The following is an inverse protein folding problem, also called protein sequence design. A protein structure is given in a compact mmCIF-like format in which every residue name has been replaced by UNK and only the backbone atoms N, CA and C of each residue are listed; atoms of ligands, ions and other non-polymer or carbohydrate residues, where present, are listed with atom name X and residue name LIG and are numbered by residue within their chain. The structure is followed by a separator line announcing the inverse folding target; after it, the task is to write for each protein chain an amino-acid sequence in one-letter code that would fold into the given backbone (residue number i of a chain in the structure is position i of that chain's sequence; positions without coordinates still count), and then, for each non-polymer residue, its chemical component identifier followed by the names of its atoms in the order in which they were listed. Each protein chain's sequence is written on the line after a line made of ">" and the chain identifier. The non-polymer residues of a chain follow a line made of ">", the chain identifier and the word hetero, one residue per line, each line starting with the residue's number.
data_IF_090307387712
#
_entry.id   IF_090307387712
#
_cell.length_a   1.000
_cell.length_b   1.000
_cell.length_c   1.000
_cell.angle_alpha   90.00
_cell.angle_beta   90.00
_cell.angle_gamma   90.00
#
_symmetry.space_group_name_H-M   'P 1'
#
loop_
_entity.id
_entity.type
_entity.pdbx_description
1 polymer ?
#
# COMPACT_ATOMS: atom_id res chain seq x y z
N UNK A 1 45.51 30.04 -42.37
CA UNK A 1 45.19 30.67 -41.01
C UNK A 1 44.28 30.38 -40.07
N UNK A 2 43.55 29.49 -40.06
CA UNK A 2 42.36 29.12 -39.30
C UNK A 2 41.84 30.36 -38.16
N UNK A 3 40.61 31.35 -38.37
CA UNK A 3 41.14 32.50 -36.95
C UNK A 3 39.77 31.46 -35.82
N UNK A 4 40.67 31.11 -34.89
CA UNK A 4 39.93 30.90 -33.33
C UNK A 4 39.23 31.99 -33.38
N UNK A 5 37.62 31.49 -33.35
CA UNK A 5 37.05 32.44 -32.94
C UNK A 5 36.60 31.84 -31.28
N UNK A 6 37.01 32.89 -30.19
CA UNK A 6 36.96 33.00 -28.95
C UNK A 6 35.89 33.77 -28.46
N UNK A 7 35.08 33.17 -27.20
CA UNK A 7 33.77 33.76 -26.51
C UNK A 7 34.13 34.80 -26.01
N UNK A 8 33.48 35.86 -25.77
CA UNK A 8 33.53 36.92 -24.93
C UNK A 8 33.16 36.48 -23.42
N UNK A 9 33.66 36.72 -22.28
CA UNK A 9 33.03 36.45 -20.95
C UNK A 9 31.66 36.87 -20.67
N UNK A 10 31.33 38.04 -21.49
CA UNK A 10 30.10 38.48 -21.10
C UNK A 10 28.87 37.74 -21.97
N UNK A 11 29.37 37.03 -22.78
CA UNK A 11 28.69 35.99 -23.74
C UNK A 11 28.29 34.52 -22.83
N UNK A 12 29.37 34.01 -22.32
CA UNK A 12 29.60 32.71 -21.36
C UNK A 12 28.71 33.13 -20.15
N UNK A 13 28.64 34.63 -19.48
CA UNK A 13 28.33 35.26 -18.36
C UNK A 13 26.83 34.94 -18.45
N UNK A 14 26.35 35.52 -19.41
CA UNK A 14 24.98 35.89 -20.27
C UNK A 14 24.09 34.01 -20.22
N UNK A 15 24.57 33.55 -21.17
CA UNK A 15 24.46 32.11 -21.57
C UNK A 15 24.61 31.05 -20.07
N UNK A 16 25.29 31.36 -19.23
CA UNK A 16 25.03 30.23 -17.79
C UNK A 16 23.91 30.87 -17.34
N UNK A 17 23.87 32.34 -17.37
CA UNK A 17 22.76 33.12 -16.40
C UNK A 17 21.16 32.43 -16.77
N UNK A 18 21.17 33.01 -18.26
CA UNK A 18 20.07 31.79 -18.66
C UNK A 18 20.15 30.52 -18.48
N UNK A 19 20.39 29.59 -18.91
CA UNK A 19 20.55 28.37 -18.34
C UNK A 19 20.24 28.04 -17.28
N UNK A 20 20.59 28.93 -15.97
CA UNK A 20 20.24 28.78 -14.65
C UNK A 20 18.98 28.74 -14.05
N UNK A 21 18.95 29.74 -14.76
CA UNK A 21 17.45 30.33 -14.44
C UNK A 21 16.28 29.28 -14.81
N UNK A 22 16.61 28.92 -15.97
CA UNK A 22 15.56 27.49 -16.56
C UNK A 22 15.77 26.24 -16.10
N UNK A 23 16.60 26.10 -15.44
CA UNK A 23 17.13 24.86 -14.76
C UNK A 23 16.64 24.87 -13.42
N UNK A 24 16.59 25.86 -12.95
CA UNK A 24 16.30 26.59 -11.44
C UNK A 24 14.38 26.11 -11.54
N UNK A 25 14.05 26.35 -12.85
CA UNK A 25 11.99 26.12 -12.42
C UNK A 25 11.90 25.04 -13.33
N UNK A 26 12.75 24.27 -13.92
CA UNK A 26 12.64 23.40 -14.66
C UNK A 26 12.68 21.95 -13.71
N UNK A 27 14.42 21.56 -13.51
CA UNK A 27 14.92 20.83 -12.73
C UNK A 27 13.62 19.88 -11.48
N UNK A 28 13.36 20.83 -10.31
CA UNK A 28 12.38 20.26 -9.15
C UNK A 28 11.13 19.72 -9.79
N UNK A 29 10.32 20.36 -10.70
CA UNK A 29 9.26 19.18 -11.17
C UNK A 29 9.46 17.97 -12.11
N UNK A 30 10.64 17.99 -12.94
CA UNK A 30 11.43 16.86 -13.33
C UNK A 30 11.80 15.94 -12.47
N UNK A 31 12.22 16.22 -11.21
CA UNK A 31 12.77 15.54 -10.21
C UNK A 31 11.44 14.72 -9.48
N UNK A 32 10.91 15.36 -9.06
CA UNK A 32 9.42 14.79 -8.60
C UNK A 32 8.31 13.72 -9.27
N UNK A 33 8.60 14.20 -10.61
CA UNK A 33 7.78 12.96 -11.74
C UNK A 33 8.55 11.71 -11.74
N UNK A 34 10.01 12.07 -11.78
CA UNK A 34 10.87 10.87 -11.87
C UNK A 34 10.98 9.88 -10.53
N UNK A 35 10.87 10.76 -9.55
CA UNK A 35 10.39 9.94 -7.93
C UNK A 35 9.04 9.22 -7.97
N UNK A 36 7.89 9.54 -8.25
CA UNK A 36 6.66 9.16 -8.67
C UNK A 36 6.41 7.72 -9.30
N UNK A 37 7.34 8.03 -10.70
CA UNK A 37 7.42 6.95 -11.63
C UNK A 37 8.09 5.55 -10.70
N UNK A 38 9.32 6.12 -9.98
CA UNK A 38 10.02 5.29 -9.44
C UNK A 38 9.46 4.12 -8.26
N UNK A 39 9.33 5.37 -7.81
CA UNK A 39 7.76 4.54 -6.81
C UNK A 39 6.94 3.52 -6.94
N UNK A 40 6.24 4.19 -8.11
CA UNK A 40 5.38 3.28 -8.63
C UNK A 40 5.70 1.86 -9.78
N UNK A 41 6.92 1.64 -10.07
CA UNK A 41 7.41 0.73 -10.58
C UNK A 41 8.19 -0.16 -9.11
N UNK A 42 8.37 0.43 -7.69
CA UNK A 42 9.17 -0.24 -6.68
C UNK A 42 7.77 -0.72 -6.09
N UNK A 43 6.40 -0.49 -6.17
CA UNK A 43 5.41 -0.97 -5.70
C UNK A 43 4.93 -2.23 -6.89
N UNK A 44 4.65 -1.68 -7.49
CA UNK A 44 4.55 -2.72 -8.98
C UNK A 44 5.07 -4.05 -8.73
N UNK A 45 6.71 -3.83 -8.57
CA UNK A 45 7.63 -5.24 -8.54
C UNK A 45 7.18 -5.45 -7.00
N UNK A 46 7.05 -5.13 -5.99
CA UNK A 46 6.64 -5.51 -4.81
C UNK A 46 5.10 -6.52 -4.73
N UNK A 47 4.44 -5.64 -5.32
CA UNK A 47 2.84 -6.36 -5.40
C UNK A 47 3.26 -7.49 -6.40
N UNK A 48 3.44 -7.67 -7.59
CA UNK A 48 4.04 -8.68 -8.14
C UNK A 48 4.19 -10.08 -7.87
N UNK A 49 5.90 -9.54 -7.22
CA UNK A 49 6.50 -10.44 -6.19
C UNK A 49 5.96 -11.20 -4.95
N UNK A 50 4.85 -10.55 -4.02
CA UNK A 50 3.73 -11.38 -3.70
C UNK A 50 2.52 -11.96 -4.09
N UNK A 51 2.23 -11.40 -5.14
CA UNK A 51 1.30 -12.21 -5.73
C UNK A 51 1.50 -13.48 -6.32
N UNK A 52 2.91 -13.28 -7.10
CA UNK A 52 3.39 -14.77 -7.64
C UNK A 52 3.58 -15.55 -6.61
N UNK A 53 4.09 -15.17 -5.44
CA UNK A 53 4.53 -16.25 -4.09
C UNK A 53 3.17 -16.78 -3.78
N UNK A 54 2.22 -16.15 -3.47
CA UNK A 54 1.37 -16.51 -3.43
C UNK A 54 -0.13 -17.36 -4.29
N UNK A 55 0.06 -17.51 -5.58
CA UNK A 55 -0.14 -18.12 -6.82
C UNK A 55 0.67 -19.67 -6.33
N UNK A 56 1.88 -19.24 -5.90
CA UNK A 56 2.89 -20.77 -5.93
C UNK A 56 2.09 -21.31 -5.02
N UNK A 57 2.42 -20.98 -3.94
CA UNK A 57 2.02 -21.91 -2.64
C UNK A 57 0.18 -22.12 -2.97
N UNK A 58 -0.63 -21.88 -3.49
CA UNK A 58 -2.08 -21.82 -4.09
C UNK A 58 -1.52 -23.65 -5.03
N UNK A 59 -0.88 -23.38 -6.12
CA UNK A 59 -0.52 -24.27 -6.91
C UNK A 59 0.66 -25.64 -5.94
N UNK A 60 0.65 -25.37 -5.24
CA UNK A 60 1.97 -25.98 -4.71
C UNK A 60 1.47 -26.90 -3.75
N UNK A 61 0.31 -26.74 -3.04
CA UNK A 61 -1.12 -27.02 -2.15
C UNK A 61 -1.87 -27.72 -2.87
N UNK A 62 -2.14 -27.16 -3.97
CA UNK A 62 -3.13 -28.40 -4.93
C UNK A 62 -4.13 -27.46 -4.42
N UNK A 63 -4.57 -26.28 -4.34
CA UNK A 63 -5.51 -25.71 -3.70
C UNK A 63 -5.89 -24.74 -4.68
N UNK A 64 -7.13 -24.15 -4.72
CA UNK A 64 -8.14 -23.54 -5.84
C UNK A 64 -8.42 -22.12 -4.77
N UNK A 65 -7.83 -21.69 -3.13
CA UNK A 65 -8.17 -20.51 -2.78
C UNK A 65 -6.99 -20.49 -1.95
N UNK A 66 -6.82 -19.12 -1.34
CA UNK A 66 -5.21 -18.93 -0.26
C UNK A 66 -6.10 -19.60 1.10
N UNK A 67 -7.26 -19.62 1.41
CA UNK A 67 -8.25 -20.09 2.35
C UNK A 67 -8.11 -21.37 2.84
N UNK A 68 -7.24 -22.34 1.81
CA UNK A 68 -7.66 -23.68 2.03
C UNK A 68 -6.00 -24.19 2.18
N UNK A 69 -5.22 -23.03 2.38
CA UNK A 69 -3.53 -23.17 1.99
C UNK A 69 -3.26 -23.13 3.21
N UNK A 70 -1.99 -23.51 4.06
CA UNK A 70 -1.39 -23.43 5.22
C UNK A 70 -1.07 -22.01 5.48
N UNK A 71 -1.58 -21.60 4.35
CA UNK A 71 -1.55 -19.77 4.67
C UNK A 71 -2.43 -19.01 6.05
N UNK A 72 -3.40 -20.10 6.12
CA UNK A 72 -4.35 -19.86 7.34
C UNK A 72 -4.23 -20.10 8.27
N UNK A 73 -3.17 -21.32 8.65
CA UNK A 73 -2.93 -21.98 9.50
C UNK A 73 -2.15 -21.02 11.00
N UNK A 74 -1.75 -21.22 12.10
CA UNK A 74 -1.02 -20.32 13.08
C UNK A 74 0.48 -20.44 12.50
N UNK A 75 1.06 -19.22 12.62
CA UNK A 75 2.35 -19.43 12.08
C UNK A 75 2.26 -19.23 9.85
N UNK A 76 1.18 -20.03 9.78
CA UNK A 76 1.34 -19.76 8.30
C UNK A 76 1.95 -18.81 7.27
N UNK A 77 1.36 -17.80 7.18
CA UNK A 77 2.30 -16.04 7.11
C UNK A 77 3.73 -16.08 7.28
N UNK A 78 4.04 -16.64 8.44
CA UNK A 78 5.32 -16.17 8.82
C UNK A 78 6.40 -17.36 8.04
N UNK A 79 5.95 -18.59 7.81
CA UNK A 79 6.18 -19.84 6.74
C UNK A 79 6.32 -19.38 5.66
N UNK A 80 5.16 -18.63 5.03
CA UNK A 80 5.04 -17.88 3.68
C UNK A 80 6.05 -17.00 3.33
N UNK A 81 6.12 -16.15 4.20
CA UNK A 81 7.06 -15.26 4.30
C UNK A 81 8.61 -16.12 3.81
N UNK A 82 9.05 -16.36 4.66
CA UNK A 82 10.46 -17.48 5.27
C UNK A 82 10.33 -17.91 3.85
N UNK A 83 9.48 -18.86 3.15
CA UNK A 83 9.69 -20.22 2.14
C UNK A 83 9.80 -19.64 0.55
N UNK A 84 8.45 -18.85 0.61
CA UNK A 84 8.77 -18.46 -1.02
C UNK A 84 9.11 -17.30 -0.79
N UNK A 85 9.07 -16.23 0.04
CA UNK A 85 9.96 -14.84 -0.71
C UNK A 85 11.41 -14.66 -0.40
N UNK A 86 12.19 -14.04 -0.93
CA UNK A 86 13.63 -13.52 -0.44
C UNK A 86 13.65 -13.09 0.45
N UNK A 87 13.63 -13.16 1.85
CA UNK A 87 13.28 -12.18 2.93
C UNK A 87 14.92 -12.40 3.77
N UNK A 88 15.20 -10.92 3.87
CA UNK A 88 16.43 -10.38 4.35
C UNK A 88 17.20 -10.35 5.90
N UNK A 89 15.35 -9.41 6.27
CA UNK A 89 15.58 -8.98 7.70
C UNK A 89 13.82 -9.79 8.43
N UNK A 90 13.43 -10.17 9.53
CA UNK A 90 12.35 -9.78 9.99
C UNK A 90 11.78 -9.40 11.63
N UNK A 91 11.38 -8.48 11.74
CA UNK A 91 10.68 -7.63 12.80
C UNK A 91 9.93 -8.01 13.73
N UNK A 92 9.90 -8.21 14.79
CA UNK A 92 8.73 -8.54 15.43
C UNK A 92 7.72 -7.31 15.77
N UNK A 93 6.86 -7.92 16.22
CA UNK A 93 5.51 -6.81 16.56
C UNK A 93 5.91 -5.16 17.54
N UNK A 94 6.52 -5.95 18.00
CA UNK A 94 7.45 -5.12 19.32
C UNK A 94 8.51 -4.27 18.82
N UNK A 95 9.06 -4.79 17.83
CA UNK A 95 10.40 -4.02 17.14
C UNK A 95 9.89 -3.56 15.68
N UNK A 96 9.08 -3.09 15.41
CA UNK A 96 8.82 -2.69 13.85
C UNK A 96 9.62 -1.39 13.81
N UNK A 97 10.00 -0.56 14.66
CA UNK A 97 11.25 0.56 14.07
C UNK A 97 12.67 0.02 13.06
N UNK A 98 12.53 -1.32 13.83
CA UNK A 98 13.84 -2.10 12.95
C UNK A 98 13.49 -2.24 11.74
N UNK A 99 12.49 -2.28 11.28
CA UNK A 99 12.24 -2.73 9.67
C UNK A 99 11.20 -1.60 8.90
N UNK A 100 10.71 -0.74 9.70
CA UNK A 100 9.75 -0.01 9.21
C UNK A 100 10.65 1.93 9.82
N UNK A 101 10.13 2.72 8.78
CA UNK A 101 10.84 3.91 9.33
C UNK A 101 10.57 4.22 11.24
N UNK A 102 11.38 4.97 11.55
CA UNK A 102 11.50 5.05 13.22
C UNK A 102 10.67 6.44 13.37
N UNK A 103 10.30 7.35 12.22
CA UNK A 103 9.55 8.49 11.99
C UNK A 103 8.26 8.18 11.69
N UNK A 104 7.50 9.42 11.49
CA UNK A 104 5.76 9.72 11.54
C UNK A 104 5.71 9.33 9.64
N UNK A 105 4.62 8.65 9.24
CA UNK A 105 4.14 8.71 7.87
C UNK A 105 3.22 10.14 8.04
N UNK A 106 3.04 10.61 6.57
CA UNK A 106 2.50 11.75 6.81
C UNK A 106 1.52 11.72 5.33
N UNK A 107 0.45 12.22 5.22
CA UNK A 107 -0.45 12.17 4.67
C UNK A 107 0.11 13.36 3.12
N UNK A 108 -0.16 12.64 1.76
CA UNK A 108 -0.17 13.94 0.64
C UNK A 108 -0.20 14.95 0.95
N UNK A 109 -1.48 15.05 1.64
CA UNK A 109 -2.46 16.86 1.91
C UNK A 109 -1.70 17.06 3.30
N UNK A 110 -0.69 16.64 3.90
CA UNK A 110 -0.28 16.66 5.19
C UNK A 110 -1.37 17.02 6.44
N UNK A 111 -2.85 16.28 6.36
CA UNK A 111 -3.74 16.43 7.47
C UNK A 111 -3.52 15.33 8.39
N UNK A 112 -2.62 14.35 8.03
CA UNK A 112 -2.64 13.11 8.94
C UNK A 112 -0.98 13.28 9.23
N UNK A 113 -0.40 12.80 10.57
CA UNK A 113 0.72 12.67 10.78
C UNK A 113 0.75 11.64 11.88
N UNK A 114 0.98 10.71 11.44
CA UNK A 114 0.78 9.34 12.44
C UNK A 114 1.94 8.27 12.35
N UNK A 115 2.69 7.79 13.38
CA UNK A 115 3.19 6.71 13.75
C UNK A 115 2.78 5.71 13.48
N UNK A 116 3.94 4.71 12.50
CA UNK A 116 3.57 3.25 12.36
C UNK A 116 3.81 2.12 13.28
N UNK A 117 2.82 1.17 13.29
CA UNK A 117 3.31 0.35 14.35
C UNK A 117 2.41 -1.45 13.58
N UNK A 118 3.56 -2.19 13.80
CA UNK A 118 2.95 -3.38 12.63
C UNK A 118 2.24 -4.53 13.94
N UNK A 119 0.81 -5.11 13.78
CA UNK A 119 0.26 -5.73 14.74
C UNK A 119 0.81 -7.27 14.52
N UNK A 120 1.52 -7.46 13.04
CA UNK A 120 2.01 -8.91 13.20
C UNK A 120 3.63 -8.75 12.91
N UNK A 121 4.16 -9.52 11.51
CA UNK A 121 5.67 -9.29 11.66
C UNK A 121 6.25 -8.62 10.75
N UNK A 122 7.05 -7.95 10.58
CA UNK A 122 7.44 -7.25 9.60
C UNK A 122 8.77 -7.68 8.68
N UNK A 123 8.77 -7.83 7.57
CA UNK A 123 9.91 -8.61 6.77
C UNK A 123 10.23 -7.40 5.52
N UNK A 124 11.56 -7.75 5.79
CA UNK A 124 12.64 -6.79 4.74
C UNK A 124 12.88 -7.50 3.92
N UNK A 125 12.55 -7.32 2.52
CA UNK A 125 12.73 -8.03 1.39
C UNK A 125 14.00 -7.87 0.39
N UNK A 126 14.44 -8.31 -0.39
CA UNK A 126 15.55 -7.97 -1.09
C UNK A 126 15.71 -7.22 -2.17
N UNK A 127 14.28 -6.56 -2.22
CA UNK A 127 14.28 -5.30 -3.07
C UNK A 127 14.41 -4.09 -1.96
N UNK A 128 14.60 -4.62 -1.07
CA UNK A 128 14.36 -3.20 0.19
C UNK A 128 12.90 -2.92 0.67
N UNK A 129 12.33 -3.26 0.10
CA UNK A 129 10.51 -2.59 0.69
C UNK A 129 10.82 -3.52 1.66
N UNK A 130 9.68 -3.08 2.61
CA UNK A 130 9.33 -3.46 3.85
C UNK A 130 7.60 -3.47 3.79
N UNK A 131 7.61 -4.97 4.18
CA UNK A 131 6.13 -5.57 4.53
C UNK A 131 5.36 -5.82 5.89
N UNK A 132 4.76 -5.16 6.31
CA UNK A 132 4.12 -5.77 7.72
C UNK A 132 2.92 -6.28 7.13
N UNK A 133 2.76 -8.26 8.05
CA UNK A 133 1.60 -8.82 7.39
C UNK A 133 1.05 -9.12 9.00
N UNK A 134 -0.18 -8.89 8.94
CA UNK A 134 -0.89 -9.01 10.18
C UNK A 134 -2.39 -9.86 10.03
N UNK A 135 -2.29 -10.98 10.20
CA UNK A 135 -3.91 -11.40 10.60
C UNK A 135 -4.82 -10.39 11.14
N UNK A 136 -6.11 -10.19 10.25
CA UNK A 136 -7.01 -9.47 10.93
C UNK A 136 -8.59 -10.42 10.97
N UNK A 137 -8.69 -10.67 12.53
CA UNK A 137 -10.31 -11.76 12.94
C UNK A 137 -11.17 -11.10 12.66
N UNK A 138 -11.40 -9.73 12.41
CA UNK A 138 -12.74 -8.73 11.48
C UNK A 138 -12.22 -7.45 10.99
N UNK A 139 -12.85 -7.57 9.92
CA UNK A 139 -12.65 -5.46 9.91
C UNK A 139 -14.08 -4.94 10.07
N UNK A 140 -14.49 -4.26 10.70
CA UNK A 140 -15.75 -3.41 10.80
C UNK A 140 -15.48 -2.55 10.12
N UNK A 141 -16.50 -2.56 9.09
CA UNK A 141 -16.27 -1.14 7.71
C UNK A 141 -17.37 -0.67 8.19
N UNK A 142 -17.47 0.47 8.48
CA UNK A 142 -18.70 0.92 8.56
C UNK A 142 -19.81 1.00 7.27
N UNK A 143 -21.34 0.89 7.86
CA UNK A 143 -22.50 0.18 7.04
C UNK A 143 -22.72 1.40 6.18
N UNK A 144 -22.83 1.22 4.66
CA UNK A 144 -23.55 2.13 4.31
C UNK A 144 -24.79 1.95 3.60
N UNK A 145 -26.01 2.51 3.58
CA UNK A 145 -26.92 1.83 2.91
C UNK A 145 -26.87 3.56 1.40
N UNK A 146 -27.43 3.29 0.10
CA UNK A 146 -27.67 4.02 -0.49
C UNK A 146 -26.70 5.35 -0.70
N UNK A 147 -24.77 4.57 -0.62
CA UNK A 147 -23.66 5.57 0.18
C UNK A 147 -23.62 6.47 0.90
N UNK A 148 -24.80 6.53 1.96
CA UNK A 148 -24.85 7.04 3.68
C UNK A 148 -24.47 6.27 4.23
N UNK A 149 -23.73 6.67 5.25
CA UNK A 149 -23.00 5.76 6.49
C UNK A 149 -24.10 5.53 7.45
N UNK A 150 -24.25 4.47 8.14
CA UNK A 150 -25.37 4.56 9.29
C UNK A 150 -24.58 4.41 10.59
N UNK A 151 -25.25 5.43 11.39
CA UNK A 151 -24.22 5.14 12.69
C UNK A 151 -24.22 4.01 13.03
N UNK A 152 -22.91 3.72 13.94
CA UNK A 152 -23.28 2.81 14.94
C UNK A 152 -23.28 1.36 14.49
N UNK A 153 -23.43 1.38 12.96
CA UNK A 153 -23.63 -0.22 12.45
C UNK A 153 -21.90 -0.14 11.19
N UNK A 154 -21.94 -2.01 11.11
CA UNK A 154 -20.54 -2.34 10.64
C UNK A 154 -21.20 -3.24 9.69
N UNK A 155 -20.12 -3.43 8.62
CA UNK A 155 -20.41 -5.02 7.92
C UNK A 155 -19.36 -5.46 7.79
N UNK A 156 -18.98 -6.98 8.20
CA UNK A 156 -17.92 -7.72 8.30
C UNK A 156 -17.01 -8.34 7.08
N UNK A 157 -15.97 -8.28 6.70
CA UNK A 157 -15.20 -8.41 5.45
C UNK A 157 -15.46 -10.08 5.39
N UNK A 158 -15.68 -10.56 3.96
CA UNK A 158 -15.83 -11.51 3.99
C UNK A 158 -14.51 -12.25 3.27
N UNK A 159 -14.19 -14.01 3.79
CA UNK A 159 -12.84 -14.43 3.42
C UNK A 159 -11.98 -14.42 4.08
N UNK A 160 -10.58 -14.61 3.73
CA UNK A 160 -10.23 -14.81 4.41
C UNK A 160 -9.15 -13.05 4.37
N UNK A 161 -8.47 -12.42 5.79
CA UNK A 161 -8.33 -11.01 6.04
C UNK A 161 -6.90 -11.34 6.91
N UNK A 162 -5.76 -10.84 5.66
CA UNK A 162 -4.44 -10.30 5.91
C UNK A 162 -4.44 -9.20 5.83
N UNK A 163 -4.11 -8.24 6.72
CA UNK A 163 -3.81 -6.96 6.26
C UNK A 163 -1.89 -6.73 5.97
N UNK A 164 -1.89 -6.04 4.97
CA UNK A 164 -0.57 -6.21 4.67
C UNK A 164 -0.34 -4.04 4.34
N UNK A 165 0.84 -4.04 5.40
CA UNK A 165 1.49 -2.46 4.93
C UNK A 165 2.58 -2.98 4.30
N UNK A 166 2.98 -2.22 3.28
CA UNK A 166 4.18 -2.59 2.42
C UNK A 166 4.73 -0.97 2.01
N UNK A 167 5.89 -0.93 2.35
CA UNK A 167 6.90 0.52 2.47
C UNK A 167 7.92 0.16 1.37
N UNK A 168 7.67 0.93 0.18
CA UNK A 168 8.37 0.44 -1.27
C UNK A 168 9.97 0.78 -0.81
N UNK A 169 9.97 1.59 0.41
CA UNK A 169 11.98 1.88 0.52
C UNK A 169 12.35 1.66 1.38
N UNK A 170 11.24 1.10 2.17
CA UNK A 170 11.98 0.68 3.92
C UNK A 170 11.72 2.22 5.24
N UNK A 171 12.90 1.60 5.64
CA UNK A 171 13.18 2.83 6.63
C UNK A 171 13.65 3.87 6.39
N UNK A 172 13.45 3.98 4.86
CA UNK A 172 13.93 4.97 3.99
C UNK A 172 13.18 6.21 3.89
N UNK A 173 13.44 7.56 4.12
CA UNK A 173 12.91 8.79 3.75
C UNK A 173 12.35 9.16 1.72
N UNK A 174 11.61 9.58 1.58
CA UNK A 174 10.26 10.13 2.27
C UNK A 174 9.37 8.99 3.10
N UNK A 175 8.39 9.59 4.03
CA UNK A 175 7.37 8.63 4.65
C UNK A 175 6.32 8.88 4.69
N UNK A 176 5.55 8.68 3.02
CA UNK A 176 4.26 9.43 2.76
C UNK A 176 3.55 8.46 2.18
N UNK A 177 2.43 8.31 2.90
CA UNK A 177 1.12 7.43 2.64
C UNK A 177 0.73 7.46 1.57
N UNK A 178 0.58 6.49 0.18
CA UNK A 178 0.48 6.25 -1.01
C UNK A 178 1.39 6.98 -2.15
N UNK A 179 2.70 7.01 -1.62
CA UNK A 179 4.15 7.29 -2.14
C UNK A 179 5.14 6.40 -2.37
N UNK A 180 5.45 5.92 -0.70
CA UNK A 180 5.79 4.62 -0.22
C UNK A 180 5.64 3.80 0.84
N UNK A 181 4.39 4.06 1.31
CA UNK A 181 3.59 3.29 2.31
C UNK A 181 2.40 3.27 1.65
N UNK A 182 1.77 2.00 1.53
CA UNK A 182 0.40 1.27 1.10
C UNK A 182 -0.02 0.46 2.18
N UNK A 183 -1.33 0.78 2.36
CA UNK A 183 -2.07 -0.31 3.19
C UNK A 183 -2.97 -1.41 2.41
N UNK A 184 -2.84 -2.47 1.83
CA UNK A 184 -3.70 -3.28 1.37
C UNK A 184 -3.77 -4.76 1.94
N UNK A 185 -4.95 -5.51 1.54
CA UNK A 185 -5.39 -6.87 1.80
C UNK A 185 -4.94 -7.51 0.79
N UNK A 186 -4.38 -8.88 1.12
CA UNK A 186 -4.58 -10.53 0.84
C UNK A 186 -6.16 -10.71 0.13
N UNK A 187 -6.38 -11.06 -1.02
CA UNK A 187 -7.83 -11.64 -0.61
C UNK A 187 -7.21 -13.69 -1.42
N UNK A 188 -8.94 -13.97 -1.12
CA UNK A 188 -8.89 -14.85 -1.21
C UNK A 188 -7.67 -15.83 -2.40
N UNK A 189 -8.17 -15.31 -3.65
CA UNK A 189 -7.99 -15.33 -5.00
C UNK A 189 -6.13 -15.26 -4.47
N UNK A 190 -5.77 -14.67 -3.62
CA UNK A 190 -4.06 -14.73 -3.72
C UNK A 190 -3.60 -13.28 -4.57
N UNK A 191 -5.09 -12.27 -4.67
CA UNK A 191 -4.73 -11.40 -5.31
C UNK A 191 -4.52 -9.84 -3.92
N UNK A 192 -3.68 -8.97 -4.36
CA UNK A 192 -3.55 -8.20 -3.42
C UNK A 192 -4.63 -6.49 -3.68
N UNK A 193 -5.34 -5.80 -3.03
CA UNK A 193 -5.89 -5.07 -3.41
C UNK A 193 -6.55 -3.96 -1.83
N UNK A 194 -6.48 -3.19 -2.20
CA UNK A 194 -6.71 -1.93 -1.10
C UNK A 194 -8.26 -1.71 -1.06
N UNK A 195 -8.98 -2.72 -1.59
CA UNK A 195 -10.57 -2.73 -1.37
C UNK A 195 -11.22 -4.09 -0.73
N UNK A 196 -11.47 -4.24 0.41
CA UNK A 196 -12.55 -5.54 1.09
C UNK A 196 -13.63 -5.85 0.25
N UNK A 197 -13.86 -7.40 0.24
CA UNK A 197 -15.22 -7.75 -0.04
C UNK A 197 -15.79 -7.75 1.27
N UNK A 198 -16.50 -7.18 1.42
CA UNK A 198 -17.97 -7.33 2.42
C UNK A 198 -19.05 -7.87 2.27
N UNK A 199 -19.90 -8.96 3.37
CA UNK A 199 -21.09 -8.97 3.54
C UNK A 199 -21.85 -7.75 3.14
N UNK A 200 -22.91 -7.85 2.82
CA UNK A 200 -24.35 -6.92 2.82
C UNK A 200 -25.17 -7.23 4.04
N UNK A 201 -24.83 -8.13 5.32
CA UNK A 201 -25.24 -7.94 6.15
C UNK A 201 -24.89 -6.75 7.42
N UNK A 202 -25.78 -6.03 7.64
CA UNK A 202 -25.52 -4.75 8.19
C UNK A 202 -25.76 -5.05 9.80
N UNK A 203 -24.35 -5.01 10.39
CA UNK A 203 -24.11 -5.26 12.19
C UNK A 203 -24.14 -4.64 13.30
N UNK A 204 -24.70 -4.40 14.36
CA UNK A 204 -24.96 -3.20 15.00
C UNK A 204 -24.41 -4.19 16.37
N UNK A 205 -23.78 -3.26 17.57
CA UNK A 205 -23.75 -3.79 18.93
C UNK A 205 -24.97 -3.88 19.93
N UNK A 206 -25.09 -4.68 19.85
CA UNK A 206 -25.84 -5.16 21.21
C UNK A 206 -25.66 -6.01 22.38
N UNK A 207 -25.32 -5.28 23.67
CA UNK A 207 -25.10 -5.41 24.82
C UNK A 207 -23.42 -6.34 24.72
N UNK A 208 -22.70 -5.41 23.84
CA UNK A 208 -21.61 -5.96 23.49
C UNK A 208 -21.22 -7.22 22.45
N UNK A 209 -22.43 -7.71 21.94
CA UNK A 209 -22.30 -9.13 21.14
C UNK A 209 -22.94 -8.04 19.61
N UNK A 210 -22.17 -8.39 18.26
CA UNK A 210 -22.60 -8.18 17.04
C UNK A 210 -23.71 -8.53 16.65
N UNK A 211 -24.86 -8.20 16.28
CA UNK A 211 -25.94 -8.55 15.97
C UNK A 211 -26.08 -8.16 14.70
N UNK A 212 -25.86 -9.14 13.49
CA UNK A 212 -26.09 -9.25 11.79
C UNK A 212 -27.74 -9.07 11.52
N UNK A 213 -27.99 -7.91 10.72
CA UNK A 213 -29.16 -8.64 10.14
C UNK A 213 -28.88 -8.59 8.60
N UNK A 214 -29.32 -9.80 7.72
CA UNK A 214 -29.58 -9.77 6.50
C UNK A 214 -30.09 -9.04 5.45
N UNK A 215 -29.77 -8.42 4.23
CA UNK A 215 -30.57 -6.94 3.60
C UNK A 215 -31.61 -8.52 3.27
N UNK A 216 -33.05 -7.99 2.81
CA UNK A 216 -34.18 -8.20 2.28
C UNK A 216 -34.07 -9.30 0.88
N UNK A 217 -32.92 -8.95 0.15
CA UNK A 217 -32.63 -9.56 -1.47
C UNK A 217 -31.43 -9.07 -1.54
N UNK A 218 -31.15 -10.09 -2.01
CA UNK A 218 -30.06 -10.30 -2.65
C UNK A 218 -28.08 -10.46 -1.83
N UNK A 219 -28.02 -11.51 -1.98
CA UNK A 219 -26.26 -11.87 -1.12
C UNK A 219 -25.45 -11.10 -1.91
N UNK A 220 -25.42 -10.16 -2.68
CA UNK A 220 -24.57 -9.78 -3.37
C UNK A 220 -23.25 -9.08 -2.66
N UNK A 221 -21.98 -9.63 -3.07
CA UNK A 221 -20.51 -9.07 -2.37
C UNK A 221 -20.53 -7.58 -2.73
N UNK A 222 -20.54 -6.68 -1.93
CA UNK A 222 -19.81 -5.35 -2.15
C UNK A 222 -18.47 -5.51 -2.13
N UNK A 223 -18.05 -4.34 -3.11
CA UNK A 223 -16.32 -3.94 -3.26
C UNK A 223 -16.46 -3.09 -2.58
N UNK A 224 -16.06 -2.54 -1.42
CA UNK A 224 -16.22 -0.76 -1.18
C UNK A 224 -14.56 -0.59 -1.17
N UNK A 225 -14.50 0.43 -1.84
CA UNK A 225 -13.11 1.37 -2.41
C UNK A 225 -12.75 1.54 -0.71
N UNK A 226 -11.44 1.90 -1.15
CA UNK A 226 -10.43 2.36 0.20
C UNK A 226 -10.93 4.06 0.12
N UNK A 227 -10.63 4.26 1.60
CA UNK A 227 -10.86 6.06 2.19
C UNK A 227 -9.95 6.91 0.93
N UNK A 228 -10.29 7.70 1.05
CA UNK A 228 -9.82 8.61 0.43
C UNK A 228 -8.02 8.83 0.73
N UNK A 229 -7.57 8.67 -0.60
CA UNK A 229 -5.83 8.10 -0.66
C UNK A 229 -5.07 9.41 -0.36
N UNK A 230 -5.65 10.42 -0.56
CA UNK A 230 -4.78 11.94 -0.07
C UNK A 230 -4.66 11.99 1.21
N UNK A 231 -5.45 12.35 2.18
CA UNK A 231 -5.91 12.40 3.26
C UNK A 231 -5.35 11.10 4.06
N UNK A 232 -5.07 9.87 3.37
CA UNK A 232 -4.52 8.89 4.45
C UNK A 232 -2.53 8.64 5.02
N UNK A 233 -2.15 8.79 5.95
CA UNK A 233 -0.70 9.03 6.33
C UNK A 233 -0.48 7.34 6.45
N UNK A 234 -1.22 6.47 5.92
CA UNK A 234 -0.74 5.28 5.66
C UNK A 234 -1.00 4.44 4.34
N UNK A 235 -1.75 5.49 3.27
CA UNK A 235 -1.45 4.82 2.05
C UNK A 235 -3.04 3.91 1.29
N UNK A 236 -3.92 4.34 2.46
CA UNK A 236 -4.92 3.38 2.33
C UNK A 236 -5.85 3.91 0.61
N UNK A 237 -6.40 3.10 0.39
CA UNK A 237 -6.97 3.56 -0.67
C UNK A 237 -5.96 4.14 -2.19
N UNK A 238 -5.19 4.12 -1.85
CA UNK A 238 -4.08 4.07 -2.79
C UNK A 238 -3.64 3.52 -3.96
N UNK A 239 -3.73 2.50 -3.90
CA UNK A 239 -3.50 1.15 -5.18
C UNK A 239 -4.84 1.15 -5.65
N UNK A 240 -5.63 1.42 -5.63
CA UNK A 240 -7.11 1.46 -6.45
C UNK A 240 -6.44 2.54 -7.42
N UNK A 241 -6.55 3.37 -7.20
CA UNK A 241 -6.25 5.07 -7.77
C UNK A 241 -5.40 4.95 -8.57
N UNK A 242 -4.03 4.42 -8.21
CA UNK A 242 -3.08 4.07 -9.24
C UNK A 242 -3.09 2.86 -10.06
N UNK A 243 -3.56 1.68 -9.74
CA UNK A 243 -4.24 1.04 -10.80
C UNK A 243 -5.36 1.34 -11.59
N UNK A 244 -6.43 2.19 -11.10
CA UNK A 244 -7.09 3.01 -12.41
C UNK A 244 -6.44 4.12 -13.28
N UNK A 245 -5.50 4.70 -13.05
CA UNK A 245 -4.71 5.52 -13.65
C UNK A 245 -3.15 4.81 -14.63
N UNK A 246 -4.06 3.59 -14.54
CA UNK A 246 -2.76 2.96 -15.14
C UNK A 246 -1.09 2.70 -14.63
N UNK A 247 -1.58 2.49 -13.55
CA UNK A 247 0.39 2.70 -12.81
C UNK A 247 0.81 4.11 -12.74
N UNK A 248 0.15 5.07 -12.62
CA UNK A 248 0.41 6.35 -12.54
C UNK A 248 0.13 6.77 -10.72
N UNK A 249 0.91 7.80 -10.65
CA UNK A 249 0.34 8.41 -8.86
C UNK A 249 0.00 10.01 -9.82
N UNK A 250 -1.23 10.07 -9.92
CA UNK A 250 -1.90 11.26 -10.57
C UNK A 250 -2.13 12.40 -9.40
N UNK A 251 -1.71 12.36 -8.35
CA UNK A 251 -2.11 12.48 -6.94
C UNK A 251 -0.88 13.11 -6.38
#
# INVERSE_FOLDING_TARGET
>A
MKKFLAFTLSEVLVTVGIIGVIAALTVPNLVKNYQKQAQTVQLRKTINELEDALDLLITEEGKTSLAQTSFVDEGGIANFFNNHLRVIKTCSSTDTSSCFANQNYISIDGSQNRSFTCSGNSYVLADSSTVCASRITSVPIEAEKDGVAIEGAFQTAIGYNVELYIDTNGAQAPNIGGRDMFHVYVRPDGKIADTVQVNNNICTMQDGVPVCVAPSSDDSIVIKPGRDCVASALGTGCLTNILNNNWNMNY
#
